data_IF_149563010456
#
_entry.id   IF_149563010456
#
_cell.length_a   1.000
_cell.length_b   1.000
_cell.length_c   1.000
_cell.angle_alpha   90.00
_cell.angle_beta   90.00
_cell.angle_gamma   90.00
#
_symmetry.space_group_name_H-M   'P 1'
#
loop_
_entity.id
_entity.type
_entity.pdbx_description
1 polymer ?
#
# COMPACT_ATOMS: atom_id res chain seq x y z
N UNK A 1 -13.81 -39.63 11.37
CA UNK A 1 -13.19 -39.43 12.37
C UNK A 1 -12.60 -38.20 12.54
N UNK A 2 -12.38 -37.95 13.58
CA UNK A 2 -11.54 -36.37 13.38
C UNK A 2 -10.24 -36.69 13.53
N UNK A 3 -9.43 -35.80 12.73
CA UNK A 3 -8.04 -35.68 12.35
C UNK A 3 -7.31 -35.96 13.44
N UNK A 4 -8.01 -35.10 14.56
CA UNK A 4 -6.49 -34.93 15.66
C UNK A 4 -5.84 -33.69 15.92
N UNK A 5 -5.95 -32.90 14.73
CA UNK A 5 -5.18 -31.89 14.81
C UNK A 5 -6.17 -30.25 14.91
N UNK A 6 -5.21 -29.26 15.10
CA UNK A 6 -5.85 -28.35 15.54
C UNK A 6 -4.94 -27.33 14.96
N UNK A 7 -5.04 -26.28 14.50
CA UNK A 7 -4.44 -24.89 14.46
C UNK A 7 -4.76 -24.03 16.17
N UNK A 8 -3.75 -23.51 16.62
CA UNK A 8 -3.73 -22.30 17.91
C UNK A 8 -3.43 -21.20 17.47
N UNK A 9 -4.63 -20.45 17.68
CA UNK A 9 -4.12 -18.90 17.55
C UNK A 9 -4.56 -18.16 18.60
N UNK A 10 -4.22 -16.72 18.51
CA UNK A 10 -4.82 -15.25 19.13
C UNK A 10 -5.85 -14.86 18.93
N UNK A 11 -6.92 -14.38 19.37
CA UNK A 11 -8.18 -13.76 18.75
C UNK A 11 -7.90 -12.21 18.88
N UNK A 12 -8.52 -11.51 18.42
CA UNK A 12 -8.34 -10.16 18.32
C UNK A 12 -8.38 -9.23 19.82
N UNK A 13 -9.10 -9.97 20.76
CA UNK A 13 -9.10 -9.58 22.34
C UNK A 13 -7.92 -9.87 23.18
N UNK A 14 -6.84 -10.77 22.15
CA UNK A 14 -5.71 -11.39 23.22
C UNK A 14 -6.04 -12.95 23.55
N UNK A 15 -7.45 -13.26 23.44
CA UNK A 15 -8.04 -14.73 23.70
C UNK A 15 -6.96 -15.83 23.26
N UNK A 16 -6.72 -17.26 23.68
CA UNK A 16 -5.93 -18.21 22.49
C UNK A 16 -7.33 -18.77 22.45
N UNK A 17 -7.74 -19.12 20.57
CA UNK A 17 -8.47 -19.89 19.99
C UNK A 17 -7.71 -21.03 19.45
N UNK A 18 -8.36 -22.69 20.05
CA UNK A 18 -7.90 -23.52 19.14
C UNK A 18 -9.28 -23.74 17.87
N UNK A 19 -8.38 -23.87 17.10
CA UNK A 19 -9.75 -24.31 15.36
C UNK A 19 -9.41 -25.61 15.11
N UNK A 20 -10.58 -26.77 15.54
CA UNK A 20 -9.91 -27.87 15.37
C UNK A 20 -9.88 -28.00 13.58
N UNK A 21 -9.28 -28.76 13.04
CA UNK A 21 -8.74 -29.46 11.43
C UNK A 21 -10.08 -30.28 11.55
N UNK A 22 -11.18 -30.41 11.38
CA UNK A 22 -12.06 -31.61 11.60
C UNK A 22 -12.08 -32.63 10.52
N UNK A 23 -11.54 -32.27 9.27
CA UNK A 23 -11.37 -32.74 8.21
C UNK A 23 -10.62 -32.43 7.44
N UNK A 24 -10.06 -32.99 6.31
CA UNK A 24 -8.85 -32.39 5.18
C UNK A 24 -9.62 -33.43 3.85
N UNK A 25 -9.21 -32.02 2.74
CA UNK A 25 -8.65 -30.76 2.76
C UNK A 25 -9.29 -29.83 3.41
N UNK A 26 -8.24 -29.05 4.16
CA UNK A 26 -9.01 -28.15 5.69
C UNK A 26 -8.68 -26.74 4.66
N UNK A 27 -9.54 -25.77 4.55
CA UNK A 27 -8.88 -24.38 3.34
C UNK A 27 -8.92 -23.50 4.47
N UNK A 28 -8.20 -22.36 4.24
CA UNK A 28 -7.73 -21.32 4.89
C UNK A 28 -7.88 -20.07 4.27
N UNK A 29 -8.26 -19.05 4.57
CA UNK A 29 -8.53 -17.66 4.05
C UNK A 29 -9.59 -16.68 4.65
N UNK A 30 -9.72 -15.83 3.84
CA UNK A 30 -11.00 -14.47 4.53
C UNK A 30 -12.38 -14.76 3.81
N UNK A 31 -12.24 -15.63 2.97
CA UNK A 31 -13.72 -15.99 2.51
C UNK A 31 -14.51 -17.26 3.08
N UNK A 32 -15.66 -16.33 3.28
CA UNK A 32 -16.60 -17.72 4.22
C UNK A 32 -16.87 -19.09 3.89
N UNK A 33 -16.39 -18.96 2.39
CA UNK A 33 -16.22 -20.51 2.04
C UNK A 33 -15.08 -21.53 2.20
N UNK A 34 -14.06 -20.90 2.79
CA UNK A 34 -13.21 -21.80 3.89
C UNK A 34 -13.72 -22.38 4.93
N UNK A 35 -12.34 -23.49 5.73
CA UNK A 35 -12.87 -24.42 6.62
C UNK A 35 -12.81 -23.21 8.00
N UNK A 36 -11.52 -22.37 7.37
CA UNK A 36 -11.20 -21.81 8.77
C UNK A 36 -10.69 -20.19 7.75
N UNK A 37 -12.00 -19.16 8.14
CA UNK A 37 -12.24 -17.87 8.09
C UNK A 37 -11.76 -16.98 8.76
N UNK A 38 -10.47 -16.47 8.33
CA UNK A 38 -9.34 -15.69 8.87
C UNK A 38 -10.00 -14.05 8.54
N UNK A 39 -10.20 -12.88 9.34
CA UNK A 39 -10.34 -11.50 8.98
C UNK A 39 -8.92 -10.64 9.46
N UNK A 40 -8.11 -10.97 9.33
CA UNK A 40 -6.74 -10.93 9.14
C UNK A 40 -6.21 -9.93 8.04
N UNK A 41 -5.86 -8.82 7.91
CA UNK A 41 -5.38 -7.68 6.99
C UNK A 41 -3.95 -8.67 6.31
N UNK A 42 -4.67 -9.00 5.01
CA UNK A 42 -3.41 -9.58 3.95
C UNK A 42 -3.47 -10.61 4.04
N UNK A 43 -4.55 -11.73 4.17
CA UNK A 43 -5.18 -12.96 3.61
C UNK A 43 -5.84 -12.66 2.76
N UNK A 44 -5.94 -14.08 1.67
CA UNK A 44 -6.20 -14.36 0.44
C UNK A 44 -7.56 -14.58 0.24
N UNK A 45 -8.52 -14.80 -0.45
CA UNK A 45 -9.97 -15.26 -0.13
C UNK A 45 -9.97 -17.08 -0.09
N UNK A 46 -9.16 -17.57 -0.79
CA UNK A 46 -8.48 -18.80 -0.35
C UNK A 46 -7.31 -18.75 -0.15
N UNK A 47 -6.26 -19.09 0.88
CA UNK A 47 -5.27 -18.52 1.22
C UNK A 47 -4.40 -19.72 1.28
N UNK A 48 -4.52 -21.14 1.37
CA UNK A 48 -3.66 -21.68 1.91
C UNK A 48 -4.75 -23.13 2.14
N UNK A 49 -4.30 -24.69 2.20
CA UNK A 49 -4.69 -25.95 2.38
C UNK A 49 -3.93 -26.55 3.08
N UNK A 50 -4.28 -27.27 3.53
CA UNK A 50 -3.74 -28.81 4.80
C UNK A 50 -4.30 -29.75 3.85
N UNK A 51 -3.92 -30.65 3.38
CA UNK A 51 -3.92 -32.32 2.96
C UNK A 51 -3.14 -32.91 3.99
N UNK A 52 -4.10 -34.47 3.87
CA UNK A 52 -3.51 -35.41 4.37
C UNK A 52 -1.90 -35.88 3.78
N UNK A 53 -0.77 -36.37 4.18
CA UNK A 53 0.48 -36.85 4.32
C UNK A 53 0.58 -37.90 4.74
N UNK A 54 1.90 -38.56 4.83
CA UNK A 54 1.93 -39.85 5.04
C UNK A 54 2.79 -39.44 6.69
N UNK A 55 2.46 -40.51 7.70
CA UNK A 55 2.98 -40.44 8.76
C UNK A 55 2.34 -39.52 9.94
N UNK A 56 3.03 -38.48 10.89
CA UNK A 56 2.59 -37.62 11.83
C UNK A 56 2.82 -36.32 10.87
N UNK A 57 2.33 -35.86 10.01
CA UNK A 57 2.67 -34.90 9.07
C UNK A 57 1.26 -34.24 8.23
N UNK A 58 0.92 -32.96 8.27
CA UNK A 58 -0.22 -32.59 7.30
C UNK A 58 1.07 -32.04 5.90
N UNK A 59 -0.11 -31.84 4.81
CA UNK A 59 1.10 -31.28 3.94
C UNK A 59 0.55 -29.55 3.61
N UNK A 60 0.55 -28.86 3.92
CA UNK A 60 0.74 -27.05 3.19
C UNK A 60 0.97 -26.76 2.21
N UNK A 61 -0.44 -26.55 1.67
CA UNK A 61 0.02 -25.62 0.05
C UNK A 61 -0.15 -24.05 0.18
N UNK A 62 0.33 -23.28 -0.43
CA UNK A 62 0.16 -21.79 -0.56
C UNK A 62 -0.88 -22.23 -1.92
N UNK A 63 -1.91 -21.20 -2.28
CA UNK A 63 -2.66 -21.32 -3.20
C UNK A 63 -2.82 -20.06 -4.22
N UNK A 64 -1.53 -19.72 -4.33
CA UNK A 64 -0.93 -18.72 -4.84
C UNK A 64 -1.72 -17.54 -4.00
N UNK A 65 -1.39 -17.18 -2.58
CA UNK A 65 -1.68 -16.32 -1.70
C UNK A 65 -0.76 -15.10 -2.20
N UNK A 66 -1.57 -13.72 -2.31
CA UNK A 66 -0.92 -12.60 -2.45
C UNK A 66 0.35 -11.94 -1.49
N UNK A 67 -0.03 -12.44 0.06
CA UNK A 67 1.27 -12.18 0.64
C UNK A 67 2.25 -13.62 1.59
N UNK A 68 1.86 -14.71 0.83
CA UNK A 68 2.51 -15.76 0.73
C UNK A 68 2.01 -16.34 2.31
N UNK A 69 2.52 -17.89 2.48
CA UNK A 69 2.32 -18.84 3.79
C UNK A 69 3.61 -18.80 4.09
N UNK A 70 4.14 -19.04 5.60
CA UNK A 70 5.14 -19.21 5.61
C UNK A 70 5.14 -20.27 6.62
N UNK A 71 6.30 -21.28 7.19
CA UNK A 71 6.34 -22.51 8.29
C UNK A 71 7.26 -22.06 8.74
N UNK A 72 7.62 -21.86 10.09
CA UNK A 72 8.91 -21.80 10.66
C UNK A 72 9.50 -20.50 10.16
N UNK A 73 8.89 -19.63 9.89
CA UNK A 73 9.97 -18.26 8.99
C UNK A 73 9.94 -18.52 7.91
N UNK A 74 10.17 -19.55 7.17
CA UNK A 74 10.18 -19.86 5.81
C UNK A 74 9.36 -19.80 4.89
N UNK A 75 9.28 -18.86 3.93
CA UNK A 75 8.56 -18.71 2.95
C UNK A 75 7.76 -20.30 2.05
N UNK A 76 6.85 -20.28 2.27
CA UNK A 76 6.37 -21.29 1.05
C UNK A 76 6.71 -21.34 -0.33
N UNK A 77 7.50 -21.87 -0.89
CA UNK A 77 7.48 -21.46 -2.35
C UNK A 77 7.00 -22.90 -3.43
N UNK A 78 6.75 -24.16 -2.78
CA UNK A 78 6.04 -25.17 -3.37
C UNK A 78 5.56 -25.99 -1.42
N UNK A 79 4.90 -26.81 -2.14
CA UNK A 79 4.20 -27.71 -0.87
C UNK A 79 5.14 -28.49 0.50
N UNK A 80 4.75 -27.91 1.39
CA UNK A 80 5.67 -28.38 2.70
C UNK A 80 4.99 -29.55 3.55
N UNK A 81 5.18 -30.55 3.98
CA UNK A 81 5.05 -31.13 5.21
C UNK A 81 5.58 -30.68 6.32
N UNK A 82 4.00 -30.59 7.60
CA UNK A 82 4.07 -29.73 8.49
C UNK A 82 3.83 -30.64 9.46
N UNK A 83 4.22 -30.13 10.68
CA UNK A 83 4.52 -31.74 11.90
C UNK A 83 3.92 -30.47 13.16
N UNK A 84 3.74 -30.95 14.32
CA UNK A 84 3.20 -30.44 16.08
C UNK A 84 4.04 -29.63 15.65
N UNK A 85 3.35 -28.28 16.46
CA UNK A 85 4.50 -27.52 17.18
C UNK A 85 4.94 -26.69 16.14
N UNK A 86 4.90 -26.92 14.85
CA UNK A 86 5.54 -26.03 13.30
C UNK A 86 4.48 -24.69 13.80
N UNK A 87 4.92 -23.29 13.14
CA UNK A 87 4.50 -22.16 13.34
C UNK A 87 4.38 -21.78 12.24
N UNK A 88 3.16 -21.58 11.97
CA UNK A 88 2.37 -20.89 10.48
C UNK A 88 1.70 -19.43 10.05
N UNK A 89 2.23 -18.93 9.20
CA UNK A 89 1.91 -17.80 9.21
C UNK A 89 0.87 -17.81 7.70
N UNK A 90 -0.48 -17.09 7.24
CA UNK A 90 -1.10 -17.32 6.62
C UNK A 90 -1.24 -15.48 6.57
N UNK A 91 -0.47 -15.13 5.47
CA UNK A 91 0.11 -13.55 5.60
C UNK A 91 -0.13 -12.89 7.03
N UNK A 92 -0.68 -12.16 7.79
CA UNK A 92 0.18 -11.75 9.09
C UNK A 92 -0.99 -12.40 10.09
N UNK A 93 -1.90 -13.55 10.20
CA UNK A 93 -2.01 -14.18 11.20
C UNK A 93 -1.21 -15.66 11.10
N UNK A 94 -0.73 -15.90 12.73
CA UNK A 94 0.28 -16.60 13.13
C UNK A 94 -0.65 -17.94 13.99
N UNK A 95 -0.26 -19.07 13.55
CA UNK A 95 -0.81 -20.25 13.90
C UNK A 95 0.38 -21.12 14.58
N UNK A 96 0.09 -22.23 15.65
CA UNK A 96 0.73 -23.23 16.01
C UNK A 96 -0.10 -24.47 15.35
N UNK A 97 0.44 -25.33 15.04
CA UNK A 97 -0.33 -26.73 14.61
C UNK A 97 0.35 -27.69 15.64
N UNK A 98 -0.92 -28.11 16.47
CA UNK A 98 -1.67 -28.67 17.40
C UNK A 98 -1.58 -30.14 16.94
N UNK A 99 -1.46 -31.35 17.79
CA UNK A 99 -2.52 -32.56 17.85
C UNK A 99 -3.21 -32.81 19.20
N UNK A 100 -4.24 -33.48 19.11
CA UNK A 100 -4.94 -33.98 20.61
C UNK A 100 -4.59 -35.15 20.71
N UNK A 101 -4.13 -35.92 21.75
CA UNK A 101 -3.77 -36.78 22.24
C UNK A 101 -2.22 -37.29 23.19
N UNK A 102 -1.60 -35.86 23.07
CA UNK A 102 -0.62 -36.21 23.88
C UNK A 102 -0.68 -35.15 25.17
N UNK A 103 -0.14 -35.99 26.45
CA UNK A 103 -0.54 -35.65 27.81
C UNK A 103 -0.04 -34.06 27.76
N UNK A 104 -0.78 -33.07 28.18
CA UNK A 104 -0.16 -31.46 28.60
C UNK A 104 0.82 -31.94 29.33
N UNK A 105 2.36 -31.60 29.70
CA UNK A 105 2.77 -31.45 30.50
C UNK A 105 2.30 -30.01 31.12
N UNK A 106 1.48 -29.95 31.83
CA UNK A 106 1.25 -28.37 32.71
C UNK A 106 2.89 -28.30 33.14
N UNK A 107 2.86 -26.74 32.54
CA UNK A 107 4.36 -26.37 32.84
C UNK A 107 3.78 -25.66 34.36
N UNK A 108 4.21 -25.61 35.12
CA UNK A 108 3.79 -25.53 36.39
C UNK A 108 3.38 -23.98 36.60
N UNK A 109 1.96 -23.62 37.30
CA UNK A 109 1.23 -22.77 37.32
C UNK A 109 2.09 -21.50 38.00
N UNK A 110 3.43 -21.03 38.03
CA UNK A 110 4.22 -19.98 38.43
C UNK A 110 4.38 -19.15 37.34
N UNK A 111 5.12 -19.38 35.81
CA UNK A 111 5.43 -18.71 35.02
C UNK A 111 4.38 -17.51 34.40
N UNK A 112 3.68 -16.53 34.66
CA UNK A 112 2.92 -15.83 34.00
C UNK A 112 3.57 -15.53 32.77
N UNK A 113 3.63 -16.25 31.94
CA UNK A 113 4.10 -16.29 30.45
C UNK A 113 3.04 -14.22 29.86
N UNK A 114 3.08 -13.80 30.32
CA UNK A 114 2.70 -12.00 29.65
C UNK A 114 2.30 -12.51 28.64
N UNK A 115 1.55 -12.84 28.08
CA UNK A 115 1.69 -13.11 26.14
C UNK A 115 1.23 -11.44 25.74
N UNK A 116 1.83 -11.33 25.06
CA UNK A 116 1.92 -9.94 24.51
C UNK A 116 0.50 -9.86 23.40
N UNK A 117 0.19 -8.77 23.00
CA UNK A 117 -0.65 -8.38 22.30
C UNK A 117 0.00 -9.10 20.91
N UNK A 118 -1.03 -9.28 19.87
CA UNK A 118 -0.93 -9.65 18.39
C UNK A 118 0.03 -8.85 17.95
N UNK A 119 1.43 -8.49 18.16
CA UNK A 119 2.17 -7.52 17.99
C UNK A 119 3.22 -7.56 17.96
N UNK A 120 3.79 -8.77 19.48
CA UNK A 120 5.10 -8.68 19.70
C UNK A 120 5.34 -10.05 19.81
N UNK A 121 4.95 -11.01 19.08
CA UNK A 121 5.24 -12.65 18.62
C UNK A 121 5.88 -12.76 17.33
N UNK A 122 6.00 -11.72 16.63
CA UNK A 122 6.92 -11.98 15.26
C UNK A 122 8.11 -12.33 15.46
N UNK A 123 8.45 -13.46 14.72
CA UNK A 123 9.60 -14.23 14.99
C UNK A 123 11.01 -13.68 14.98
N UNK A 124 11.91 -14.03 15.32
CA UNK A 124 13.30 -13.23 15.64
C UNK A 124 13.97 -12.61 14.49
N UNK A 125 13.33 -13.25 13.33
CA UNK A 125 13.82 -12.58 11.89
C UNK A 125 12.67 -11.17 11.35
N UNK A 126 11.58 -10.94 12.04
CA UNK A 126 10.84 -9.66 12.66
C UNK A 126 11.08 -8.60 13.37
N UNK A 127 11.64 -9.54 14.56
CA UNK A 127 12.26 -8.21 15.73
C UNK A 127 13.07 -7.18 14.99
N UNK A 128 14.43 -7.92 13.97
CA UNK A 128 15.04 -6.95 13.39
C UNK A 128 14.31 -5.52 12.84
N UNK A 129 13.75 -6.07 12.08
CA UNK A 129 12.73 -5.19 11.24
C UNK A 129 11.73 -4.36 11.76
N UNK A 130 11.24 -5.27 12.79
CA UNK A 130 10.06 -4.03 13.56
C UNK A 130 10.72 -2.72 14.42
N UNK A 131 12.30 -3.36 14.85
CA UNK A 131 13.09 -2.16 15.63
C UNK A 131 12.90 -1.15 14.46
N UNK A 132 13.54 -1.50 13.51
CA UNK A 132 14.27 -0.44 12.45
C UNK A 132 13.28 -0.06 11.70
N UNK A 133 12.04 -0.45 11.54
CA UNK A 133 10.78 0.37 11.25
C UNK A 133 10.28 1.33 12.03
N UNK A 134 9.96 1.04 13.74
CA UNK A 134 10.28 1.80 14.52
C UNK A 134 11.60 3.39 14.35
N UNK A 135 12.73 2.78 14.10
CA UNK A 135 13.40 3.82 14.29
C UNK A 135 13.38 4.39 12.93
N UNK A 136 12.83 3.91 11.51
CA UNK A 136 12.52 5.01 10.85
C UNK A 136 11.09 5.75 11.03
N UNK A 137 10.36 5.30 11.31
CA UNK A 137 9.19 5.80 11.65
C UNK A 137 9.57 7.10 13.17
N UNK A 138 10.13 7.17 13.86
CA UNK A 138 11.30 7.99 13.91
C UNK A 138 12.33 9.00 13.70
N UNK A 139 11.86 8.83 12.78
CA UNK A 139 12.78 9.65 11.69
C UNK A 139 14.12 9.48 11.11
N UNK A 140 14.76 7.92 11.97
CA UNK A 140 16.39 7.66 11.42
C UNK A 140 16.09 6.90 10.21
N UNK A 141 16.94 7.25 9.05
CA UNK A 141 16.81 6.91 7.83
C UNK A 141 16.08 7.19 7.08
N UNK A 142 14.78 7.57 7.36
CA UNK A 142 13.79 8.60 6.44
C UNK A 142 14.24 9.20 5.45
N UNK A 143 14.31 8.76 4.61
CA UNK A 143 14.39 10.13 2.87
C UNK A 143 12.83 10.14 2.10
N UNK A 144 13.08 11.27 1.11
CA UNK A 144 12.61 11.53 0.24
C UNK A 144 13.18 11.92 -1.42
N UNK A 145 12.38 10.93 -2.33
CA UNK A 145 13.24 11.69 -3.79
C UNK A 145 12.11 12.70 -3.85
N UNK A 146 12.31 13.33 -4.82
CA UNK A 146 11.41 14.49 -5.55
C UNK A 146 11.02 14.36 -7.34
N UNK A 147 10.30 13.88 -7.79
CA UNK A 147 10.31 13.99 -9.24
C UNK A 147 9.36 15.16 -9.98
N UNK A 148 9.47 15.94 -11.08
CA UNK A 148 9.48 16.73 -11.41
C UNK A 148 8.05 16.41 -12.23
N UNK A 149 6.69 17.27 -11.89
CA UNK A 149 5.88 17.34 -13.00
C UNK A 149 5.70 18.80 -13.47
N UNK A 150 5.46 18.59 -14.85
CA UNK A 150 5.61 20.14 -15.92
C UNK A 150 4.79 19.90 -16.61
N UNK A 151 4.68 21.35 -17.16
CA UNK A 151 3.37 21.62 -18.31
C UNK A 151 3.48 20.83 -19.84
N UNK A 152 2.32 20.13 -19.98
CA UNK A 152 2.55 19.34 -21.33
C UNK A 152 2.85 20.28 -22.61
N UNK A 153 2.46 21.62 -22.41
CA UNK A 153 2.86 22.75 -23.48
C UNK A 153 3.91 22.84 -23.73
N UNK A 154 5.08 22.84 -24.19
CA UNK A 154 6.49 22.63 -24.00
C UNK A 154 6.76 24.41 -23.83
N UNK A 155 6.31 25.53 -24.71
CA UNK A 155 6.27 26.91 -24.84
C UNK A 155 5.95 27.38 -23.43
N UNK A 156 5.16 26.57 -22.64
CA UNK A 156 4.58 27.52 -21.49
C UNK A 156 5.61 26.55 -20.07
N UNK A 157 6.08 24.91 -20.66
CA UNK A 157 7.29 24.72 -19.71
C UNK A 157 8.86 25.22 -19.85
N UNK A 158 8.88 25.76 -21.11
CA UNK A 158 10.25 26.11 -21.69
C UNK A 158 10.45 27.44 -20.78
N UNK A 159 8.63 28.34 -20.95
CA UNK A 159 9.00 29.69 -20.15
C UNK A 159 9.11 29.80 -18.27
N UNK A 160 8.54 28.59 -17.69
CA UNK A 160 8.88 28.37 -16.43
C UNK A 160 9.79 28.35 -16.24
N UNK A 161 10.95 29.00 -14.90
CA UNK A 161 11.33 28.25 -14.16
C UNK A 161 11.84 27.42 -13.41
N UNK A 162 10.42 26.63 -13.11
CA UNK A 162 11.12 25.57 -12.37
C UNK A 162 9.45 24.92 -12.93
N UNK A 163 9.64 23.47 -12.18
CA UNK A 163 8.37 22.91 -12.77
C UNK A 163 7.15 23.34 -11.99
N UNK A 164 6.09 22.47 -12.85
CA UNK A 164 4.77 22.85 -12.44
C UNK A 164 4.43 22.71 -11.22
N UNK A 165 4.73 21.57 -10.51
CA UNK A 165 4.85 20.48 -9.36
C UNK A 165 6.11 19.71 -9.18
N UNK A 166 5.73 19.37 -7.75
CA UNK A 166 6.89 18.24 -7.51
C UNK A 166 6.46 17.23 -6.64
N UNK A 167 6.47 15.69 -7.17
CA UNK A 167 6.18 14.79 -6.85
C UNK A 167 6.40 14.28 -5.54
N UNK A 168 6.67 14.03 -4.24
CA UNK A 168 7.29 13.72 -3.30
C UNK A 168 7.33 12.01 -3.01
N UNK A 169 8.32 11.23 -3.32
CA UNK A 169 8.46 9.72 -3.59
C UNK A 169 9.11 8.98 -2.06
N UNK A 170 8.33 9.02 -1.02
CA UNK A 170 9.00 8.31 0.57
C UNK A 170 10.10 7.27 -0.23
N UNK A 171 11.92 7.33 0.52
CA UNK A 171 12.42 6.56 0.84
C UNK A 171 13.33 5.93 2.06
N UNK A 172 13.80 5.02 2.15
CA UNK A 172 14.48 4.05 3.50
C UNK A 172 16.20 4.16 2.66
N UNK A 173 16.83 5.11 3.03
CA UNK A 173 17.82 4.72 3.89
C UNK A 173 18.39 4.01 4.93
N UNK A 174 17.01 3.31 5.68
CA UNK A 174 17.97 2.33 6.79
C UNK A 174 18.58 1.48 6.75
N UNK A 175 19.77 1.11 7.16
CA UNK A 175 20.81 0.07 6.61
C UNK A 175 19.92 -1.55 6.84
N UNK A 176 19.24 -1.83 7.93
CA UNK A 176 18.32 -2.91 7.69
C UNK A 176 16.87 -2.99 7.08
N UNK A 177 16.63 -1.90 6.52
CA UNK A 177 14.99 -2.03 6.01
C UNK A 177 15.59 -2.06 4.07
N UNK A 178 14.57 -2.68 3.69
CA UNK A 178 14.29 -2.60 1.86
C UNK A 178 14.30 -1.03 1.42
N UNK A 179 15.41 -0.60 0.37
CA UNK A 179 16.03 0.46 0.11
C UNK A 179 13.87 1.12 -1.02
N UNK A 180 13.77 -0.32 -1.57
CA UNK A 180 12.84 -0.43 -2.53
C UNK A 180 10.97 -0.24 -2.23
N UNK A 181 10.46 0.83 -2.01
CA UNK A 181 9.00 1.61 -1.77
C UNK A 181 8.62 0.20 -1.61
N UNK A 182 8.37 -0.43 -2.49
CA UNK A 182 7.32 -1.62 -2.40
C UNK A 182 7.11 -2.63 -1.45
N UNK A 183 8.82 -3.04 -1.50
CA UNK A 183 9.06 -4.23 -0.16
C UNK A 183 8.76 -3.69 1.16
N UNK A 184 8.91 -2.03 1.56
CA UNK A 184 9.34 -1.64 2.62
C UNK A 184 7.64 -1.41 3.09
N UNK A 185 6.62 -0.91 2.14
CA UNK A 185 5.23 -1.26 2.55
C UNK A 185 4.68 -2.36 2.59
N UNK A 186 5.46 -3.39 2.25
CA UNK A 186 5.07 -4.78 1.98
C UNK A 186 5.03 -4.96 3.45
N UNK A 187 6.55 -4.86 4.21
CA UNK A 187 7.02 -4.64 5.63
C UNK A 187 6.02 -4.29 6.25
N UNK A 188 6.02 -3.33 6.13
CA UNK A 188 4.97 -2.18 7.12
C UNK A 188 3.86 -2.49 6.81
N UNK A 189 3.14 -3.33 6.60
CA UNK A 189 1.50 -3.99 6.15
C UNK A 189 1.76 -4.88 6.96
N UNK A 190 2.42 -5.90 6.77
CA UNK A 190 3.12 -7.29 7.86
C UNK A 190 2.65 -6.91 9.23
N UNK A 191 3.79 -5.53 9.45
CA UNK A 191 3.12 -5.06 10.97
C UNK A 191 2.33 -4.49 11.03
N UNK A 192 0.96 -4.10 10.23
CA UNK A 192 0.14 -3.25 10.27
C UNK A 192 0.35 -1.56 10.62
N UNK A 193 1.14 -1.38 10.03
CA UNK A 193 2.21 -0.23 10.10
C UNK A 193 2.56 1.38 9.01
N UNK A 194 1.28 0.23 7.84
CA UNK A 194 1.80 0.92 6.53
C UNK A 194 0.82 2.04 6.39
N UNK A 195 -0.48 2.57 7.35
CA UNK A 195 -0.49 3.86 7.27
C UNK A 195 0.13 5.24 7.79
N UNK A 196 1.30 4.29 8.94
CA UNK A 196 2.02 5.05 9.97
C UNK A 196 3.26 5.60 8.60
N UNK A 197 3.73 4.81 7.90
CA UNK A 197 4.69 4.46 6.85
C UNK A 197 4.43 5.85 5.88
N UNK A 198 3.20 6.03 5.58
CA UNK A 198 2.72 6.56 4.45
C UNK A 198 2.77 8.36 5.09
N UNK A 199 2.13 8.64 6.02
CA UNK A 199 2.54 9.55 7.15
C UNK A 199 3.47 9.93 7.47
N UNK A 200 4.56 9.35 7.82
CA UNK A 200 5.96 9.61 8.20
C UNK A 200 6.36 10.04 6.94
N UNK A 201 6.50 9.51 5.88
CA UNK A 201 6.95 9.61 4.66
C UNK A 201 6.58 11.11 4.07
N UNK A 202 5.21 11.64 4.37
CA UNK A 202 4.40 12.76 4.10
C UNK A 202 4.92 13.78 4.76
N UNK A 203 4.93 13.53 6.04
CA UNK A 203 5.17 15.02 7.18
C UNK A 203 6.64 14.69 6.60
N UNK A 204 7.52 14.14 6.77
CA UNK A 204 8.95 14.37 6.47
C UNK A 204 9.68 15.36 5.66
N UNK A 205 8.76 15.26 4.52
CA UNK A 205 8.82 15.17 2.78
C UNK A 205 8.42 16.84 2.50
N UNK A 206 7.07 16.59 3.27
CA UNK A 206 6.49 18.27 3.30
C UNK A 206 7.60 19.47 3.83
N UNK A 207 7.71 18.99 5.15
CA UNK A 207 8.93 20.02 6.00
C UNK A 207 9.46 20.27 5.45
N UNK A 208 10.55 19.35 5.16
CA UNK A 208 11.74 19.22 4.31
C UNK A 208 11.79 20.32 2.99
N UNK A 209 10.82 20.06 1.83
CA UNK A 209 10.26 21.10 0.75
C UNK A 209 10.06 22.15 1.24
N UNK A 210 9.01 22.80 2.57
CA UNK A 210 8.53 23.77 2.81
C UNK A 210 9.84 24.19 3.37
N UNK A 211 11.06 24.17 3.68
CA UNK A 211 12.53 24.73 3.91
C UNK A 211 13.13 25.59 2.77
N UNK A 212 12.75 24.87 1.93
CA UNK A 212 13.45 24.87 0.28
C UNK A 212 12.79 25.92 -0.28
N UNK A 213 11.66 25.13 -0.47
CA UNK A 213 10.75 25.72 -1.50
C UNK A 213 9.59 26.29 -1.17
N UNK A 214 9.44 27.17 0.24
CA UNK A 214 7.91 27.91 0.01
C UNK A 214 7.06 27.75 -0.88
N UNK A 215 5.90 27.29 -0.18
CA UNK A 215 4.84 27.81 -1.81
C UNK A 215 4.77 27.14 -2.89
N UNK A 216 5.60 25.75 -3.28
CA UNK A 216 5.86 25.09 -3.96
C UNK A 216 4.66 24.04 -4.28
N UNK A 217 4.02 23.98 -5.19
CA UNK A 217 2.83 23.00 -5.59
C UNK A 217 3.45 21.77 -5.28
N UNK A 218 3.13 20.98 -4.20
CA UNK A 218 3.72 19.11 -3.96
C UNK A 218 2.80 18.20 -4.01
N UNK A 219 2.88 17.41 -4.66
CA UNK A 219 2.11 15.93 -4.83
C UNK A 219 2.50 14.87 -3.68
N UNK A 220 1.63 14.32 -3.01
CA UNK A 220 2.06 13.57 -1.97
C UNK A 220 1.00 12.52 -1.83
N UNK A 221 1.60 11.17 -1.56
CA UNK A 221 0.59 9.76 -1.75
C UNK A 221 0.08 9.92 -0.25
N UNK A 222 -1.15 8.98 -0.21
CA UNK A 222 -1.44 8.23 0.79
C UNK A 222 -1.38 6.63 0.28
N UNK A 223 -1.15 5.83 1.44
CA UNK A 223 -1.19 4.54 1.21
C UNK A 223 -3.16 4.39 1.31
N UNK A 224 -3.19 3.33 0.37
CA UNK A 224 -5.22 2.73 0.52
C UNK A 224 -5.65 2.65 1.90
N UNK A 225 -5.16 1.92 3.16
CA UNK A 225 -5.05 2.19 4.22
C UNK A 225 -5.42 3.04 4.92
N UNK A 226 -4.65 4.01 4.73
CA UNK A 226 -4.29 5.77 5.48
C UNK A 226 -5.69 6.60 4.99
N UNK A 227 -5.92 6.09 3.40
CA UNK A 227 -6.93 7.61 3.01
C UNK A 227 -8.08 7.87 3.77
N UNK A 228 -8.70 6.43 4.34
CA UNK A 228 -10.10 6.74 5.39
C UNK A 228 -9.28 6.76 7.04
N UNK A 229 -8.03 6.67 7.51
CA UNK A 229 -7.38 6.59 8.60
C UNK A 229 -8.13 7.86 9.86
N UNK A 230 -8.29 8.05 10.72
CA UNK A 230 -8.40 8.79 11.50
C UNK A 230 -7.13 10.18 11.29
N UNK A 231 -6.32 9.21 11.68
CA UNK A 231 -5.20 9.82 11.67
C UNK A 231 -4.03 11.22 10.74
N UNK A 232 -5.19 11.15 9.40
CA UNK A 232 -4.56 11.88 8.29
C UNK A 232 -5.00 13.03 8.30
N UNK A 233 -6.22 13.27 8.65
CA UNK A 233 -6.82 15.06 8.75
C UNK A 233 -5.79 15.71 9.57
N UNK A 234 -5.90 15.24 11.06
CA UNK A 234 -4.66 15.53 12.00
C UNK A 234 -3.44 15.70 11.68
N UNK A 235 -2.75 14.84 10.95
CA UNK A 235 -1.61 14.96 10.21
C UNK A 235 -1.47 16.46 9.39
N UNK A 236 -2.25 16.30 8.69
CA UNK A 236 -2.59 17.74 7.63
C UNK A 236 -2.50 18.87 8.37
N UNK A 237 -3.41 19.01 9.72
CA UNK A 237 -3.74 20.15 10.30
C UNK A 237 -2.62 20.68 11.12
N UNK A 238 -1.96 19.47 11.91
CA UNK A 238 -0.37 19.81 12.33
C UNK A 238 0.73 20.60 11.71
N UNK A 239 0.83 19.47 10.23
CA UNK A 239 1.79 20.46 9.15
C UNK A 239 1.36 22.42 8.83
N UNK A 240 0.35 22.18 9.07
CA UNK A 240 -0.49 23.61 8.87
C UNK A 240 0.06 24.71 9.75
N UNK A 241 -0.27 24.47 11.37
CA UNK A 241 -0.15 24.91 12.18
C UNK A 241 1.57 24.86 12.75
N UNK A 242 2.27 23.83 12.31
CA UNK A 242 3.65 23.89 12.15
C UNK A 242 4.43 24.91 10.85
N UNK A 243 3.31 25.71 10.23
CA UNK A 243 3.54 27.06 9.02
C UNK A 243 4.38 26.28 7.91
N UNK A 244 3.68 25.04 7.81
CA UNK A 244 4.48 24.51 5.95
C UNK A 244 3.36 24.99 5.34
N UNK A 245 4.22 25.98 4.14
CA UNK A 245 3.30 26.91 3.54
C UNK A 245 3.61 26.41 2.22
N UNK A 246 3.11 25.26 1.51
CA UNK A 246 2.96 24.28 0.31
C UNK A 246 1.46 24.01 -0.25
N UNK A 247 1.12 24.58 -1.24
CA UNK A 247 -0.33 24.31 -2.41
C UNK A 247 0.10 22.52 -2.30
N UNK A 248 -0.72 21.70 -1.29
CA UNK A 248 -0.57 20.43 -1.47
C UNK A 248 -1.54 19.86 -2.08
N UNK A 249 -1.16 18.91 -2.84
CA UNK A 249 -1.76 17.99 -3.60
C UNK A 249 -1.82 16.65 -2.82
N UNK A 250 -2.89 16.07 -2.44
CA UNK A 250 -2.99 14.42 -1.54
C UNK A 250 -3.09 13.58 -2.57
N UNK A 251 -2.94 12.46 -3.15
CA UNK A 251 -2.73 12.01 -3.84
C UNK A 251 -3.61 10.60 -3.39
N UNK A 252 -4.75 10.04 -3.79
CA UNK A 252 -5.61 9.04 -3.28
C UNK A 252 -5.75 8.07 -4.41
N UNK A 253 -5.10 7.12 -4.01
CA UNK A 253 -5.55 5.45 -5.23
C UNK A 253 -6.75 5.36 -5.38
N UNK A 254 -6.91 4.50 -6.56
CA UNK A 254 -8.29 4.40 -7.16
C UNK A 254 -9.20 3.80 -6.11
N UNK A 255 -8.34 2.28 -5.49
CA UNK A 255 -8.96 1.38 -4.77
C UNK A 255 -9.56 1.91 -3.66
N UNK A 256 -9.27 2.71 -3.36
CA UNK A 256 -9.46 3.71 -1.69
C UNK A 256 -11.15 4.37 -2.23
N UNK A 257 -11.24 4.65 -3.03
CA UNK A 257 -13.06 5.25 -3.35
C UNK A 257 -13.98 4.14 -3.74
N UNK A 258 -14.18 3.19 -2.74
CA UNK A 258 -15.25 2.43 -2.63
C UNK A 258 -16.62 2.96 -2.02
N UNK A 259 -16.69 4.20 -1.20
CA UNK A 259 -17.29 4.71 -0.38
C UNK A 259 -17.50 5.99 -0.96
N UNK A 260 -18.29 6.73 -1.85
CA UNK A 260 -18.74 8.24 -2.62
C UNK A 260 -19.43 9.04 -1.44
N UNK A 261 -20.39 8.66 -0.27
CA UNK A 261 -20.29 9.25 0.82
C UNK A 261 -18.55 9.96 1.55
N UNK A 262 -18.11 8.32 1.97
CA UNK A 262 -17.02 8.82 2.57
C UNK A 262 -15.87 9.76 2.24
N UNK A 263 -15.65 9.52 0.86
CA UNK A 263 -14.93 10.38 -0.29
C UNK A 263 -15.09 11.57 0.02
N UNK A 264 -16.47 12.11 -0.35
CA UNK A 264 -16.76 13.16 -0.75
C UNK A 264 -16.29 14.19 0.76
N UNK A 265 -17.16 13.41 2.02
CA UNK A 265 -16.61 14.29 3.60
C UNK A 265 -15.15 14.78 3.35
N UNK A 266 -14.25 13.67 2.62
CA UNK A 266 -12.76 13.31 2.91
C UNK A 266 -12.41 15.25 2.31
N UNK A 267 -12.87 15.13 1.02
CA UNK A 267 -12.85 16.07 -0.01
C UNK A 267 -13.27 17.47 0.54
N UNK A 268 -14.20 17.60 1.31
CA UNK A 268 -14.83 18.81 1.74
C UNK A 268 -13.72 18.88 2.86
N UNK A 269 -13.27 17.87 3.62
CA UNK A 269 -12.02 18.17 4.80
C UNK A 269 -10.75 19.09 3.90
N UNK A 270 -10.16 18.25 3.24
CA UNK A 270 -9.53 18.77 2.78
C UNK A 270 -9.21 19.76 2.42
N UNK A 271 -10.03 20.24 1.18
CA UNK A 271 -10.83 21.37 1.02
C UNK A 271 -10.47 22.69 2.08
N UNK A 272 -11.10 22.50 3.24
CA UNK A 272 -11.23 23.72 4.15
C UNK A 272 -9.60 23.33 4.91
N UNK A 273 -8.91 22.57 4.65
CA UNK A 273 -7.31 22.75 4.96
C UNK A 273 -6.91 23.41 3.70
N UNK A 274 -7.06 23.73 2.76
CA UNK A 274 -6.22 24.43 2.01
C UNK A 274 -5.87 23.30 0.64
N UNK A 275 -5.93 22.18 1.11
CA UNK A 275 -5.13 20.96 0.41
C UNK A 275 -5.97 20.51 -0.79
N UNK A 276 -5.30 20.62 -1.87
CA UNK A 276 -6.21 19.74 -3.35
C UNK A 276 -5.75 18.48 -3.03
N UNK A 277 -6.24 17.68 -4.18
CA UNK A 277 -6.45 15.91 -4.30
C UNK A 277 -6.57 15.78 -6.01
N UNK A 278 -5.76 14.78 -5.70
CA UNK A 278 -5.79 14.14 -7.41
C UNK A 278 -6.27 12.27 -7.18
N UNK A 279 -6.33 11.63 -8.10
CA UNK A 279 -6.74 10.57 -8.14
C UNK A 279 -5.92 9.83 -8.76
N UNK A 280 -5.01 8.95 -8.13
CA UNK A 280 -4.06 8.16 -8.00
C UNK A 280 -3.93 7.13 -9.12
N UNK A 281 -2.91 6.48 -10.39
CA UNK A 281 -3.26 5.22 -10.83
C UNK A 281 -4.71 4.93 -11.83
N UNK A 282 -5.37 6.18 -12.23
CA UNK A 282 -6.50 6.20 -13.12
C UNK A 282 -5.92 5.19 -14.08
N UNK A 283 -7.07 3.98 -14.46
CA UNK A 283 -7.17 3.06 -15.47
C UNK A 283 -6.30 1.79 -15.58
N UNK A 284 -5.25 1.80 -14.35
CA UNK A 284 -4.34 0.80 -13.66
C UNK A 284 -5.59 -0.95 -13.49
N UNK A 285 -7.03 -0.44 -12.96
CA UNK A 285 -7.62 -1.29 -12.81
C UNK A 285 -8.96 -0.96 -13.04
N UNK A 286 -10.10 -1.49 -12.08
CA UNK A 286 -11.44 -1.00 -12.64
C UNK A 286 -11.50 0.74 -12.43
N UNK A 287 -11.49 1.33 -13.53
CA UNK A 287 -11.52 2.95 -13.87
C UNK A 287 -13.06 2.83 -13.55
N UNK A 288 -13.19 4.00 -12.14
CA UNK A 288 -14.48 4.22 -11.45
C UNK A 288 -15.03 5.83 -12.22
N UNK A 289 -15.21 5.66 -13.24
CA UNK A 289 -15.51 6.81 -14.03
C UNK A 289 -16.98 7.40 -13.55
N UNK A 290 -18.01 6.90 -12.66
CA UNK A 290 -19.16 7.53 -12.32
C UNK A 290 -18.41 7.99 -10.90
N UNK A 291 -17.95 7.47 -10.10
CA UNK A 291 -17.20 8.24 -9.07
C UNK A 291 -16.66 9.42 -8.58
N UNK A 292 -15.82 9.35 -10.08
CA UNK A 292 -15.19 10.46 -10.67
C UNK A 292 -16.09 11.82 -10.84
N UNK A 293 -17.67 11.78 -11.98
CA UNK A 293 -18.55 12.42 -11.83
C UNK A 293 -19.03 12.93 -10.20
N UNK A 294 -19.23 11.74 -9.36
CA UNK A 294 -19.73 12.41 -7.85
C UNK A 294 -18.70 12.87 -7.02
N UNK A 295 -17.22 12.38 -7.36
CA UNK A 295 -16.61 13.36 -6.37
C UNK A 295 -15.23 14.06 -7.14
N UNK A 296 -15.35 14.87 -7.37
CA UNK A 296 -14.55 15.46 -8.87
C UNK A 296 -13.08 15.54 -8.06
N UNK A 297 -12.02 14.99 -8.46
CA UNK A 297 -10.83 15.64 -8.14
C UNK A 297 -10.35 17.31 -8.50
N UNK A 298 -9.54 17.69 -8.00
CA UNK A 298 -8.35 18.46 -8.79
C UNK A 298 -7.45 18.20 -10.40
N UNK A 299 -7.15 16.77 -10.04
CA UNK A 299 -5.81 16.55 -10.80
C UNK A 299 -6.23 14.82 -10.96
N UNK A 300 -6.30 14.19 -12.17
CA UNK A 300 -6.42 12.78 -11.91
C UNK A 300 -5.26 12.44 -13.17
N UNK A 301 -4.11 11.86 -12.72
CA UNK A 301 -3.11 10.99 -12.91
C UNK A 301 -3.69 9.50 -13.30
N UNK A 302 -3.26 9.45 -15.25
CA UNK A 302 -3.42 8.85 -15.72
C UNK A 302 -2.07 7.62 -15.65
N UNK A 303 -2.47 6.63 -15.05
CA UNK A 303 -1.57 5.38 -15.01
C UNK A 303 -0.78 5.06 -16.39
N UNK A 304 0.62 4.66 -16.19
CA UNK A 304 1.82 4.17 -16.95
C UNK A 304 1.23 3.18 -18.09
N UNK A 305 0.30 2.49 -17.44
CA UNK A 305 -0.32 1.42 -18.67
C UNK A 305 -1.01 1.90 -19.56
N UNK A 306 -1.98 2.97 -19.44
CA UNK A 306 -1.93 3.63 -20.70
C UNK A 306 -1.53 5.04 -21.53
N UNK A 307 -0.18 5.13 -20.90
CA UNK A 307 0.50 6.36 -21.48
C UNK A 307 1.65 5.55 -22.02
N UNK A 308 2.34 4.74 -21.66
CA UNK A 308 3.56 3.77 -22.42
C UNK A 308 3.35 3.17 -23.79
N UNK A 309 3.85 3.93 -24.95
CA UNK A 309 3.72 3.32 -25.99
C UNK A 309 2.64 4.02 -26.73
N UNK A 310 2.08 4.47 -26.45
CA UNK A 310 0.82 5.52 -26.57
C UNK A 310 1.02 6.16 -27.81
N UNK A 311 1.93 6.14 -28.32
CA UNK A 311 2.57 6.59 -29.86
C UNK A 311 2.67 5.88 -30.73
N UNK A 312 2.89 4.53 -30.31
CA UNK A 312 2.70 3.13 -31.19
C UNK A 312 1.30 2.57 -31.21
N UNK A 313 0.33 3.03 -30.13
CA UNK A 313 -0.71 2.27 -30.13
C UNK A 313 -1.58 2.57 -31.16
N UNK A 314 -2.48 1.14 -31.79
CA UNK A 314 -3.61 1.67 -32.91
C UNK A 314 -4.41 2.66 -32.44
N UNK A 315 -4.95 3.02 -33.70
CA UNK A 315 -5.90 4.13 -33.38
C UNK A 315 -7.34 3.91 -32.49
N UNK A 316 -7.61 2.51 -32.42
CA UNK A 316 -8.81 2.34 -31.34
C UNK A 316 -8.08 2.62 -29.66
N UNK A 317 -7.62 2.48 -29.27
CA UNK A 317 -6.68 2.57 -28.12
C UNK A 317 -6.44 4.12 -27.96
N UNK A 318 -5.34 5.01 -28.58
CA UNK A 318 -5.59 6.12 -29.06
C UNK A 318 -6.80 6.90 -28.96
N UNK A 319 -7.94 6.60 -29.26
CA UNK A 319 -9.10 7.08 -29.38
C UNK A 319 -9.89 7.02 -27.75
N UNK A 320 -9.67 5.39 -26.95
CA UNK A 320 -10.15 5.40 -25.57
C UNK A 320 -9.24 6.48 -24.65
N UNK A 321 -7.97 6.16 -24.66
CA UNK A 321 -7.26 7.52 -24.03
C UNK A 321 -7.90 8.81 -24.23
N UNK A 322 -8.22 9.38 -25.33
CA UNK A 322 -8.56 11.01 -25.59
C UNK A 322 -9.65 10.84 -25.31
N UNK A 323 -10.72 9.72 -25.44
CA UNK A 323 -12.13 10.21 -24.71
C UNK A 323 -12.19 10.08 -23.31
N UNK A 324 -11.55 9.84 -22.64
CA UNK A 324 -11.27 9.27 -20.96
C UNK A 324 -10.15 10.77 -20.89
N UNK A 325 -9.54 11.45 -21.46
CA UNK A 325 -8.97 12.75 -20.69
C UNK A 325 -9.62 13.88 -21.16
N UNK A 326 -10.53 13.86 -22.33
CA UNK A 326 -12.06 14.87 -22.59
C UNK A 326 -12.38 14.68 -21.53
N UNK A 327 -13.07 13.28 -20.86
CA UNK A 327 -14.51 13.12 -19.71
C UNK A 327 -13.81 13.90 -18.68
N UNK A 328 -12.32 13.56 -18.64
CA UNK A 328 -12.12 14.02 -16.87
C UNK A 328 -11.82 15.73 -17.13
N UNK A 329 -11.44 16.43 -18.31
CA UNK A 329 -11.60 17.71 -18.38
C UNK A 329 -12.62 18.49 -18.23
N UNK A 330 -13.77 17.70 -19.22
CA UNK A 330 -15.38 18.01 -18.59
C UNK A 330 -15.97 18.31 -17.69
N UNK A 331 -15.34 17.33 -16.22
CA UNK A 331 -15.19 17.39 -14.99
C UNK A 331 -14.73 17.98 -14.18
N UNK A 332 -13.97 19.40 -15.00
CA UNK A 332 -13.02 20.38 -14.14
C UNK A 332 -11.83 19.51 -13.41
N UNK A 333 -11.68 18.41 -13.53
CA UNK A 333 -10.24 17.97 -13.34
C UNK A 333 -8.92 18.27 -14.22
N UNK A 334 -8.11 18.34 -13.76
CA UNK A 334 -6.50 18.49 -14.61
C UNK A 334 -6.05 17.10 -14.98
N UNK A 335 -5.89 16.70 -16.53
CA UNK A 335 -5.37 15.17 -16.67
C UNK A 335 -4.10 14.99 -16.64
N UNK A 336 -3.44 14.52 -16.00
CA UNK A 336 -1.74 14.52 -16.05
C UNK A 336 -1.71 12.96 -16.14
N UNK A 337 -0.35 12.75 -17.24
CA UNK A 337 0.06 11.57 -17.83
C UNK A 337 1.03 11.39 -17.50
N UNK A 338 1.31 10.41 -16.58
CA UNK A 338 2.63 9.37 -15.64
C UNK A 338 3.32 8.23 -16.91
N UNK A 339 4.34 7.91 -16.39
CA UNK A 339 5.56 7.56 -16.90
C UNK A 339 5.93 7.57 -18.49
N UNK A 340 5.95 8.56 -18.51
CA UNK A 340 5.82 9.41 -19.90
C UNK A 340 7.55 9.27 -20.53
N UNK A 341 8.40 8.08 -21.12
CA UNK A 341 9.37 8.18 -21.29
C UNK A 341 9.88 8.58 -22.66
N UNK A 342 9.06 9.39 -23.52
CA UNK A 342 9.36 9.25 -24.83
C UNK A 342 8.94 10.86 -25.41
N UNK A 343 9.81 11.73 -26.12
CA UNK A 343 8.87 12.23 -26.97
C UNK A 343 8.01 12.38 -27.57
N UNK A 344 7.72 10.69 -28.58
CA UNK A 344 6.71 10.54 -28.99
C UNK A 344 5.82 10.19 -28.41
N UNK A 345 5.73 9.71 -27.40
CA UNK A 345 4.28 9.76 -26.38
C UNK A 345 4.06 10.91 -25.64
N UNK A 346 4.82 12.07 -25.55
CA UNK A 346 5.11 13.57 -24.72
C UNK A 346 3.97 14.18 -25.83
N UNK A 347 4.13 13.65 -27.27
CA UNK A 347 3.38 14.48 -28.29
C UNK A 347 2.06 14.04 -28.85
N UNK A 348 1.91 12.84 -28.35
CA UNK A 348 0.56 12.07 -28.78
C UNK A 348 -0.26 12.89 -27.46
N UNK A 349 0.28 12.32 -26.07
CA UNK A 349 -0.64 12.86 -24.94
C UNK A 349 -0.97 14.46 -24.92
N UNK A 350 0.25 15.70 -25.48
CA UNK A 350 -0.13 16.74 -25.84
C UNK A 350 -1.40 16.69 -26.79
N UNK A 351 -1.48 15.97 -27.85
CA UNK A 351 -2.89 16.05 -29.17
C UNK A 351 -4.00 15.32 -28.21
N UNK A 352 -3.76 14.76 -27.18
CA UNK A 352 -4.97 14.08 -26.17
C UNK A 352 -5.65 15.00 -25.60
N UNK A 353 -5.08 16.14 -25.30
CA UNK A 353 -5.36 17.48 -24.35
C UNK A 353 -4.84 17.05 -22.64
N UNK A 354 -3.77 16.16 -22.37
CA UNK A 354 -3.07 16.09 -21.14
C UNK A 354 -2.97 17.83 -21.16
N UNK A 355 -2.53 17.86 -19.86
CA UNK A 355 -2.41 19.44 -19.62
C UNK A 355 -1.26 19.06 -18.71
N UNK A 356 -0.58 17.95 -18.04
CA UNK A 356 0.57 17.90 -17.10
C UNK A 356 1.10 16.24 -17.68
N UNK A 357 2.21 16.62 -17.50
CA UNK A 357 3.30 15.39 -17.90
C UNK A 357 4.23 14.94 -16.53
N UNK A 358 4.77 13.45 -16.34
CA UNK A 358 5.49 13.19 -15.17
C UNK A 358 6.40 12.15 -16.04
N UNK A 359 7.59 11.25 -15.79
CA UNK A 359 8.00 10.85 -16.50
C UNK A 359 9.55 10.55 -16.31
N UNK A 360 10.36 9.95 -16.79
CA UNK A 360 11.44 9.93 -17.05
C UNK A 360 12.17 10.44 -18.39
N UNK A 361 11.32 11.43 -19.14
CA UNK A 361 11.25 12.21 -20.64
C UNK A 361 11.42 13.19 -19.53
N UNK A 362 10.55 14.23 -18.49
CA UNK A 362 10.42 15.34 -17.64
C UNK A 362 11.78 14.97 -16.90
N UNK A 363 12.00 13.98 -15.87
CA UNK A 363 12.92 13.89 -15.05
C UNK A 363 12.68 12.62 -14.49
N UNK A 364 13.78 11.77 -13.99
CA UNK A 364 14.09 11.10 -12.66
C UNK A 364 13.54 11.82 -11.32
N UNK A 365 13.21 10.42 -10.24
CA UNK A 365 12.91 10.90 -9.29
C UNK A 365 14.71 10.96 -8.56
N UNK A 366 15.31 12.70 -7.94
CA UNK A 366 15.93 12.89 -7.10
C UNK A 366 16.18 13.32 -5.80
N UNK A 367 17.02 12.70 -4.81
CA UNK A 367 17.12 13.15 -3.50
C UNK A 367 16.32 14.77 -3.25
N UNK A 368 15.63 14.62 -2.08
CA UNK A 368 14.96 16.26 -2.04
C UNK A 368 16.24 17.04 -1.74
N UNK A 369 17.10 16.35 -0.97
CA UNK A 369 18.30 17.05 -0.59
C UNK A 369 19.09 17.81 -1.78
N UNK A 370 18.89 17.38 -3.16
CA UNK A 370 19.93 17.55 -4.04
C UNK A 370 18.84 18.84 -5.18
N UNK A 371 17.84 19.12 -4.13
CA UNK A 371 17.24 20.30 -5.20
C UNK A 371 17.38 21.87 -4.68
#
# INVERSE_FOLDING_TARGET
MATGWFLEGVAADGSHVEHEIAHLPFTIGRDVGNHLVVTALGLSRRHAELAPADGDALRLTDLGSTNGTFVNRERLSAPRLVTENDIIHFGNAEFRLGRAGMERTQAPADDRTVIAPIGQTLSEHFVPHERALRELLAGTGLAVAAQPIVRADPAIAAAAKAPFALELLGRSVHPQLPAAPGQLFHLAALLGRDAELSRAFREHGLRALARRRPGATVFVNTHANETFDPGLLPSLERLRADGVVLDIVLEVHETAVVEVPRMRALADALQALGVRFAYDDFGAGQARLLELGDVPAHFVKFDMGLVRGIDRAGPARQKVVSDLVRLVRELGSTALAEGVETEGEAAVCRQMGFELLQGYLTGRPVPLDSL
#
